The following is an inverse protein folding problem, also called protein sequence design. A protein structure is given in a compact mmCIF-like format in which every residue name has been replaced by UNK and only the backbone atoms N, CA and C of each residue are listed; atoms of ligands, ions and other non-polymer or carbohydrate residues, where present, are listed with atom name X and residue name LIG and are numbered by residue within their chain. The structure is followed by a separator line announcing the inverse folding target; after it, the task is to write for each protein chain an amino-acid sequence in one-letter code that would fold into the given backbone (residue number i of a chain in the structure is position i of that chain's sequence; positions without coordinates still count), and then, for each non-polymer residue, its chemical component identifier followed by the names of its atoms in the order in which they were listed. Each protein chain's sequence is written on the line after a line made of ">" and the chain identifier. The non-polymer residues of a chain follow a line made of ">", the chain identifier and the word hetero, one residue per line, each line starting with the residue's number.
data_IF_449672836218
#
_entry.id   IF_449672836218
#
_cell.length_a   1.000
_cell.length_b   1.000
_cell.length_c   1.000
_cell.angle_alpha   90.00
_cell.angle_beta   90.00
_cell.angle_gamma   90.00
#
_symmetry.space_group_name_H-M   'P 1'
#
loop_
_entity.id
_entity.type
_entity.pdbx_description
1 polymer ?
#
# COMPACT_ATOMS: atom_id res chain seq x y z
N UNK A 1 -10.43 -10.37 0.63
CA UNK A 1 -8.91 -9.92 1.58
C UNK A 1 -7.96 -9.26 0.46
N UNK A 2 -7.18 -10.13 0.08
CA UNK A 2 -6.28 -9.73 -0.68
C UNK A 2 -6.72 -9.23 -2.37
N UNK A 3 -7.64 -9.74 -2.73
CA UNK A 3 -8.62 -9.03 -4.01
C UNK A 3 -9.55 -8.26 -4.12
N UNK A 4 -9.77 -8.32 -2.50
CA UNK A 4 -10.13 -6.56 -2.21
C UNK A 4 -9.22 -5.45 -2.14
N UNK A 5 -7.81 -5.55 -2.07
CA UNK A 5 -6.45 -4.63 -2.10
C UNK A 5 -6.08 -4.26 -3.05
N UNK A 6 -6.06 -5.02 -3.64
CA UNK A 6 -5.22 -5.63 -4.93
C UNK A 6 -6.33 -5.73 -6.51
N UNK A 7 -6.15 -5.24 -7.37
CA UNK A 7 -7.24 -5.58 -8.39
C UNK A 7 -6.52 -6.61 -9.33
N UNK A 8 -5.69 -7.94 -9.27
CA UNK A 8 -5.40 -8.99 -9.34
C UNK A 8 -6.13 -9.04 -11.18
N UNK A 9 -6.67 -8.54 -11.71
CA UNK A 9 -6.89 -8.39 -13.50
C UNK A 9 -5.36 -7.68 -13.97
N UNK A 10 -4.57 -6.82 -13.47
CA UNK A 10 -4.18 -6.30 -13.91
C UNK A 10 -2.24 -6.75 -13.83
N UNK A 11 -1.99 -6.86 -15.05
CA UNK A 11 -0.44 -7.29 -15.31
C UNK A 11 0.79 -6.67 -13.85
N UNK A 12 0.39 -5.18 -14.02
CA UNK A 12 1.32 -4.44 -12.61
C UNK A 12 -0.17 -3.75 -12.04
N UNK A 13 -0.32 -4.30 -11.05
CA UNK A 13 -1.42 -3.33 -10.32
C UNK A 13 -0.78 -2.34 -9.84
N UNK A 14 -1.67 -1.02 -9.79
CA UNK A 14 -1.70 0.29 -9.07
C UNK A 14 -1.13 0.56 -8.14
N UNK A 15 -0.61 1.23 -7.44
CA UNK A 15 -0.03 1.07 -5.99
C UNK A 15 -0.91 1.92 -5.33
N UNK A 16 -1.42 3.27 -6.28
CA UNK A 16 -2.63 4.32 -5.35
C UNK A 16 -4.11 3.73 -5.38
N UNK A 17 -4.44 2.90 -6.18
CA UNK A 17 -5.30 2.48 -6.27
C UNK A 17 -5.56 1.75 -5.17
N UNK A 18 -4.07 0.85 -4.42
CA UNK A 18 -4.18 -0.40 -3.54
C UNK A 18 -4.47 0.34 -2.42
N UNK A 19 -3.95 1.46 -2.30
CA UNK A 19 -3.77 2.46 -1.25
C UNK A 19 -4.98 3.13 -0.81
N UNK A 20 -6.04 3.41 -2.25
CA UNK A 20 -7.05 3.99 -1.53
C UNK A 20 -7.97 2.66 -1.37
N UNK A 21 -8.09 1.75 -2.23
CA UNK A 21 -8.60 0.39 -1.49
C UNK A 21 -8.42 0.32 0.12
N UNK A 22 -7.06 0.32 0.89
CA UNK A 22 -6.82 -0.36 1.70
C UNK A 22 -7.51 0.62 2.42
N UNK A 23 -7.58 2.64 2.27
CA UNK A 23 -8.60 3.43 3.24
C UNK A 23 -9.76 3.08 3.43
N UNK A 24 -10.50 2.37 2.23
CA UNK A 24 -12.04 2.27 1.87
C UNK A 24 -12.62 1.26 2.75
N UNK A 25 -11.63 0.29 2.95
CA UNK A 25 -11.47 -1.29 3.85
C UNK A 25 -11.28 -0.81 5.79
N UNK A 26 -10.53 0.51 5.44
CA UNK A 26 -10.57 1.37 6.89
C UNK A 26 -11.73 1.75 7.54
N UNK A 27 -12.34 2.50 6.37
CA UNK A 27 -13.56 2.92 6.81
C UNK A 27 -14.92 1.97 7.17
N UNK A 28 -14.40 0.89 6.25
CA UNK A 28 -15.64 0.20 6.76
C UNK A 28 -15.37 -0.62 7.84
N UNK A 29 -14.31 -0.67 8.38
CA UNK A 29 -13.69 -0.98 9.34
C UNK A 29 -13.22 -2.01 10.04
N UNK A 30 -12.86 -2.12 8.70
CA UNK A 30 -11.63 -3.81 8.68
C UNK A 30 -10.88 -3.74 9.73
N UNK A 31 -10.19 -2.15 9.78
CA UNK A 31 -8.43 -2.22 11.11
C UNK A 31 -8.81 -1.20 12.30
N UNK A 32 -11.06 -1.45 12.72
CA UNK A 32 -10.69 -0.64 13.96
C UNK A 32 -10.25 -0.76 15.28
N UNK A 33 -9.21 -1.88 15.01
CA UNK A 33 -8.24 -2.77 16.25
C UNK A 33 -6.94 -2.15 16.27
N UNK A 34 -6.47 -1.81 14.76
CA UNK A 34 -5.34 -1.42 14.29
C UNK A 34 -5.24 0.00 14.61
N UNK A 35 -4.19 0.53 15.12
CA UNK A 35 -3.82 1.91 14.56
C UNK A 35 -3.01 2.24 13.76
N UNK A 36 -1.93 1.01 12.73
CA UNK A 36 -1.92 0.78 11.53
C UNK A 36 -2.05 -0.19 10.83
N UNK A 37 -2.22 -0.04 9.60
CA UNK A 37 -2.67 -1.55 8.90
C UNK A 37 -1.33 -1.13 7.75
N UNK A 38 -0.66 -2.56 7.23
CA UNK A 38 0.16 -2.39 6.35
C UNK A 38 -0.29 -3.50 5.63
N UNK A 39 -0.01 -3.12 3.91
CA UNK A 39 -0.43 -4.59 3.19
C UNK A 39 1.35 -4.58 2.58
N UNK A 40 1.83 -5.45 2.38
CA UNK A 40 3.13 -6.09 2.42
C UNK A 40 3.02 -7.32 1.02
N UNK A 41 3.78 -6.84 -0.03
CA UNK A 41 3.36 -7.66 -1.27
C UNK A 41 4.55 -8.10 -1.84
N UNK A 42 4.40 -9.36 -2.71
CA UNK A 42 5.61 -9.38 -3.61
C UNK A 42 5.57 -9.22 -5.38
N UNK A 43 4.03 -8.57 -5.55
CA UNK A 43 3.79 -7.49 -6.98
C UNK A 43 4.50 -6.80 -6.74
N UNK A 44 5.15 -6.53 -8.47
CA UNK A 44 5.64 -5.15 -9.07
C UNK A 44 4.65 -4.02 -9.01
N UNK A 45 4.44 -3.45 -8.79
CA UNK A 45 3.49 -2.28 -8.73
C UNK A 45 4.00 -0.97 -9.58
N UNK A 46 3.12 -0.63 -9.75
CA UNK A 46 3.21 0.63 -10.96
C UNK A 46 2.30 1.77 -10.25
N UNK A 47 3.20 3.42 -10.20
CA UNK A 47 2.02 4.65 -10.01
C UNK A 47 2.30 5.15 -11.27
N UNK A 48 0.52 5.47 -11.65
CA UNK A 48 0.45 6.58 -12.95
C UNK A 48 1.25 7.86 -12.38
N UNK A 49 2.33 8.00 -12.93
CA UNK A 49 3.00 9.80 -13.06
C UNK A 49 2.57 10.22 -14.26
N UNK A 50 1.47 10.99 -14.71
CA UNK A 50 1.10 12.11 -15.42
C UNK A 50 0.67 11.27 -17.04
N UNK A 51 0.11 10.24 -16.57
CA UNK A 51 -0.45 9.26 -17.48
C UNK A 51 0.89 8.28 -18.30
N UNK A 52 1.97 8.16 -17.27
CA UNK A 52 3.18 7.50 -17.83
C UNK A 52 3.54 6.70 -16.26
N UNK A 53 2.76 5.30 -16.53
CA UNK A 53 3.93 4.10 -15.64
C UNK A 53 5.00 3.98 -14.79
N UNK A 54 5.05 3.89 -13.44
CA UNK A 54 6.74 4.41 -13.19
C UNK A 54 6.62 3.11 -12.20
N UNK A 55 7.22 2.40 -12.12
CA UNK A 55 7.52 1.12 -11.44
C UNK A 55 8.54 1.17 -10.62
N UNK A 56 9.21 2.05 -10.43
CA UNK A 56 10.06 2.40 -9.06
C UNK A 56 9.81 2.64 -7.71
N UNK A 57 8.71 2.66 -7.78
CA UNK A 57 8.00 2.69 -6.28
C UNK A 57 8.20 1.72 -5.68
N UNK A 58 8.30 1.63 -4.27
CA UNK A 58 8.77 1.08 -3.41
C UNK A 58 7.70 0.60 -1.94
N UNK A 59 6.62 1.72 -2.28
CA UNK A 59 5.75 1.94 -1.32
C UNK A 59 5.17 3.11 -1.09
N UNK A 60 3.65 3.26 -0.49
CA UNK A 60 3.00 4.34 0.14
C UNK A 60 2.81 4.46 0.71
N UNK A 61 2.40 5.24 1.43
CA UNK A 61 1.27 6.06 2.29
C UNK A 61 1.09 7.33 2.33
N UNK A 62 -0.66 7.81 3.35
CA UNK A 62 -0.78 9.11 3.53
C UNK A 62 0.00 9.75 4.77
N UNK A 63 0.44 10.92 4.20
CA UNK A 63 0.96 12.16 5.39
C UNK A 63 -0.06 12.17 6.55
N UNK A 64 0.95 12.00 8.19
CA UNK A 64 -0.38 12.00 8.83
C UNK A 64 -1.54 11.01 9.10
N UNK A 65 -1.47 10.24 9.46
CA UNK A 65 -2.90 9.30 8.63
C UNK A 65 -3.25 8.21 9.88
N UNK A 66 -2.17 8.28 10.91
CA UNK A 66 -2.14 6.90 11.79
C UNK A 66 -3.81 7.08 12.39
N UNK A 67 -4.23 8.62 13.21
CA UNK A 67 -5.12 8.55 14.08
C UNK A 67 -6.64 8.51 13.19
N UNK A 68 -6.36 8.20 11.88
CA UNK A 68 -8.13 8.52 11.10
C UNK A 68 -8.08 7.17 10.50
N UNK A 69 -8.63 7.15 9.72
CA UNK A 69 -9.19 6.15 8.45
C UNK A 69 -8.11 5.86 7.31
N UNK A 70 -7.18 7.04 7.35
CA UNK A 70 -5.76 7.13 6.77
C UNK A 70 -4.87 6.22 6.78
N UNK A 71 -5.01 5.50 8.11
CA UNK A 71 -4.41 4.85 8.43
C UNK A 71 -3.64 3.85 8.00
N UNK A 72 -3.16 3.33 6.95
CA UNK A 72 -3.16 2.97 5.99
C UNK A 72 -1.58 3.09 5.13
N UNK A 73 -0.82 1.67 4.76
CA UNK A 73 0.31 1.87 3.93
C UNK A 73 0.37 0.37 2.86
N UNK A 74 1.19 0.67 1.99
CA UNK A 74 1.30 -0.48 0.63
C UNK A 74 2.68 0.01 0.36
N UNK A 75 3.16 -1.74 0.52
CA UNK A 75 4.89 -1.55 -0.06
C UNK A 75 5.14 -3.09 -0.28
N UNK A 76 6.17 -2.36 -1.53
CA UNK A 76 6.87 -3.92 -1.97
C UNK A 76 8.02 -4.72 -0.61
N UNK A 77 8.25 -6.06 -0.96
CA UNK A 77 9.15 -6.60 -0.31
C UNK A 77 9.54 -7.86 -1.49
N UNK A 78 10.53 -7.78 -1.59
CA UNK A 78 11.46 -8.77 -2.66
C UNK A 78 11.73 -9.92 -1.67
N UNK A 79 11.46 -11.03 -1.71
CA UNK A 79 11.53 -12.41 -1.31
C UNK A 79 13.04 -12.62 -0.59
N UNK A 80 13.26 -13.09 0.56
CA UNK A 80 14.36 -13.32 0.82
C UNK A 80 15.56 -11.72 0.96
N UNK A 81 14.98 -10.66 0.13
CA UNK A 81 16.05 -9.40 0.49
C UNK A 81 15.58 -8.65 1.86
N UNK A 82 14.66 -8.82 2.50
CA UNK A 82 13.75 -7.82 3.38
C UNK A 82 14.11 -5.89 3.07
N UNK A 83 13.87 -6.29 1.65
CA UNK A 83 14.18 -4.56 1.73
C UNK A 83 12.31 -4.11 2.31
N UNK A 84 11.89 -4.70 2.17
CA UNK A 84 10.26 -4.03 2.89
C UNK A 84 10.52 -3.81 4.02
N UNK A 85 11.29 -4.18 5.12
CA UNK A 85 11.54 -3.49 6.09
C UNK A 85 12.34 -1.97 6.34
N UNK A 86 13.02 -1.53 5.05
CA UNK A 86 13.23 -0.77 4.76
C UNK A 86 12.49 0.57 4.33
N UNK A 87 11.13 -0.33 3.49
CA UNK A 87 10.01 0.54 2.56
C UNK A 87 8.84 0.51 4.34
N UNK A 88 8.64 -0.27 4.79
CA UNK A 88 7.83 -0.46 5.74
C UNK A 88 8.16 1.16 6.92
N UNK A 89 9.36 0.89 7.18
CA UNK A 89 9.69 2.26 7.80
C UNK A 89 9.87 3.78 7.45
N UNK A 90 9.63 3.77 6.19
CA UNK A 90 9.60 5.47 5.42
C UNK A 90 8.41 4.98 5.02
N UNK A 91 7.27 4.48 5.08
CA UNK A 91 5.78 4.68 4.80
C UNK A 91 5.07 4.88 5.81
N UNK A 92 5.97 4.13 7.23
CA UNK A 92 5.59 4.56 8.54
C UNK A 92 6.09 6.00 8.73
N UNK A 93 6.73 6.55 8.80
CA UNK A 93 7.46 7.86 8.84
C UNK A 93 6.19 8.98 8.20
N UNK A 94 5.48 8.96 7.11
CA UNK A 94 4.37 9.55 5.98
C UNK A 94 3.68 9.63 7.37
#
# INVERSE_FOLDING_TARGET
>A
MSDEIINSTEAQPDIEATLDNMKDLSHQGAFNRCDIAFFLSSQDFVMDVNGTADNTVAGVAYVGGVCGEAKVGVGEDVPYTFHGVHTLAHELGH
#
